data_IF_542073101445
#
_entry.id   IF_542073101445
#
_cell.length_a   1.000
_cell.length_b   1.000
_cell.length_c   1.000
_cell.angle_alpha   90.00
_cell.angle_beta   90.00
_cell.angle_gamma   90.00
#
_symmetry.space_group_name_H-M   'P 1'
#
loop_
_entity.id
_entity.type
_entity.pdbx_description
1 polymer ?
#
# COMPACT_ATOMS: atom_id res chain seq x y z
N UNK A 1 47.42 -18.08 0.43
CA UNK A 1 46.25 -17.22 0.74
C UNK A 1 45.09 -18.41 1.40
N UNK A 2 45.13 -19.08 2.71
CA UNK A 2 44.41 -20.04 3.31
C UNK A 2 43.43 -19.28 4.09
N UNK A 3 42.62 -19.40 3.54
CA UNK A 3 40.83 -18.71 4.45
C UNK A 3 40.89 -19.79 5.77
N UNK A 4 41.31 -18.83 6.99
CA UNK A 4 40.21 -19.05 8.19
C UNK A 4 39.39 -19.13 8.12
N UNK A 5 38.85 -20.36 8.46
CA UNK A 5 37.07 -20.17 8.43
C UNK A 5 36.78 -20.12 10.08
N UNK A 6 35.98 -19.16 10.65
CA UNK A 6 35.57 -19.18 12.34
C UNK A 6 34.53 -20.16 12.62
N UNK A 7 34.86 -21.10 13.28
CA UNK A 7 33.89 -22.01 14.05
C UNK A 7 33.12 -21.22 15.02
N UNK A 8 31.82 -21.21 14.29
CA UNK A 8 30.67 -20.80 14.88
C UNK A 8 30.25 -21.85 15.97
N UNK A 9 30.53 -21.53 17.71
CA UNK A 9 30.27 -22.53 18.72
C UNK A 9 28.86 -22.00 18.45
N UNK A 10 27.52 -22.90 18.54
CA UNK A 10 26.19 -23.07 19.01
C UNK A 10 25.86 -23.14 20.17
N UNK A 11 26.18 -22.71 20.89
CA UNK A 11 25.55 -22.79 22.45
C UNK A 11 24.02 -22.92 22.38
N UNK A 12 23.14 -23.29 24.02
CA UNK A 12 22.01 -22.91 23.84
C UNK A 12 21.41 -21.70 24.23
N UNK A 13 22.34 -20.99 24.66
CA UNK A 13 22.18 -19.40 25.38
C UNK A 13 22.20 -18.21 23.97
N UNK A 14 22.87 -18.90 22.95
CA UNK A 14 22.95 -18.87 21.24
C UNK A 14 21.74 -18.82 20.76
N UNK A 15 21.17 -20.07 20.70
CA UNK A 15 20.29 -20.56 20.39
C UNK A 15 18.92 -19.95 20.35
N UNK A 16 18.83 -19.39 21.98
CA UNK A 16 17.77 -18.63 22.75
C UNK A 16 18.17 -17.25 22.27
N UNK A 17 18.94 -16.66 22.05
CA UNK A 17 19.00 -15.26 21.89
C UNK A 17 18.54 -15.19 20.54
N UNK A 18 19.25 -15.85 19.66
CA UNK A 18 18.54 -16.17 17.93
C UNK A 18 17.16 -16.44 17.78
N UNK A 19 16.37 -16.81 18.51
CA UNK A 19 15.20 -17.22 18.78
C UNK A 19 14.45 -15.95 18.89
N UNK A 20 14.68 -15.23 20.21
CA UNK A 20 14.20 -14.02 20.87
C UNK A 20 14.65 -12.84 19.25
N UNK A 21 14.99 -12.78 19.01
CA UNK A 21 15.84 -12.08 18.07
C UNK A 21 15.04 -12.15 17.04
N UNK A 22 14.43 -13.42 16.56
CA UNK A 22 13.48 -13.63 15.65
C UNK A 22 12.48 -13.00 15.96
N UNK A 23 11.95 -13.75 16.69
CA UNK A 23 10.51 -13.18 17.80
C UNK A 23 10.18 -11.68 17.63
N UNK A 24 11.34 -10.84 17.98
CA UNK A 24 11.30 -9.26 18.29
C UNK A 24 11.66 -8.83 16.87
N UNK A 25 11.88 -9.34 15.78
CA UNK A 25 11.68 -8.85 14.22
C UNK A 25 10.13 -9.65 13.29
N UNK A 26 9.43 -10.49 13.99
CA UNK A 26 8.46 -10.80 13.70
C UNK A 26 7.72 -10.03 14.32
N UNK A 27 7.65 -9.49 15.91
CA UNK A 27 6.89 -8.79 16.50
C UNK A 27 6.95 -7.32 16.09
N UNK A 28 7.44 -7.02 15.05
CA UNK A 28 7.68 -5.69 14.41
C UNK A 28 5.90 -5.07 13.44
N UNK A 29 5.22 -4.60 14.25
CA UNK A 29 4.32 -4.46 13.49
C UNK A 29 4.18 -3.23 12.28
N UNK A 30 3.77 -3.37 11.36
CA UNK A 30 3.57 -2.31 10.10
C UNK A 30 3.30 -1.15 10.98
N UNK A 31 2.71 -0.68 11.89
CA UNK A 31 2.94 1.05 12.68
C UNK A 31 4.48 1.54 12.50
N UNK A 32 5.24 1.29 12.35
CA UNK A 32 6.41 1.56 12.30
C UNK A 32 7.14 2.14 10.72
N UNK A 33 6.39 1.80 9.52
CA UNK A 33 5.63 2.22 8.69
C UNK A 33 4.64 3.57 9.19
N UNK A 34 5.59 4.34 10.12
CA UNK A 34 5.17 5.78 10.09
C UNK A 34 4.50 6.17 9.12
N UNK A 35 2.96 6.03 8.40
CA UNK A 35 2.73 7.73 8.48
C UNK A 35 3.89 8.83 7.88
N UNK A 36 4.02 9.46 7.11
CA UNK A 36 4.54 10.67 7.02
C UNK A 36 3.63 11.77 7.58
N UNK A 37 3.20 10.92 9.30
CA UNK A 37 3.09 12.50 10.30
C UNK A 37 4.23 12.59 10.33
N UNK A 38 5.27 13.65 9.50
CA UNK A 38 6.61 13.85 10.10
C UNK A 38 6.52 14.69 11.73
N UNK A 39 6.54 14.29 12.63
CA UNK A 39 6.64 14.91 13.99
C UNK A 39 6.20 16.18 14.36
N UNK A 40 4.96 16.42 14.92
CA UNK A 40 4.60 17.35 16.08
C UNK A 40 4.29 18.27 15.49
N UNK A 41 4.89 18.85 13.79
CA UNK A 41 4.26 20.21 13.58
C UNK A 41 3.04 20.64 13.23
N UNK A 42 2.38 21.46 13.84
CA UNK A 42 0.81 21.76 13.58
C UNK A 42 0.46 21.84 12.31
N UNK A 43 1.52 22.16 11.00
CA UNK A 43 0.82 22.06 10.02
C UNK A 43 0.68 20.45 9.44
N UNK A 44 1.36 19.44 10.08
CA UNK A 44 1.38 18.03 9.56
C UNK A 44 -0.07 17.55 9.80
N UNK A 45 -1.34 18.04 10.28
CA UNK A 45 -2.47 17.60 10.71
C UNK A 45 -3.47 18.03 9.56
N UNK A 46 -3.08 19.29 8.98
CA UNK A 46 -3.37 19.76 7.80
C UNK A 46 -3.12 19.62 6.33
N UNK A 47 -1.98 19.03 6.48
CA UNK A 47 -1.91 17.80 5.14
C UNK A 47 -1.86 17.02 4.76
N UNK A 48 -2.18 16.11 6.23
CA UNK A 48 -3.16 14.52 6.55
C UNK A 48 -3.99 14.91 6.27
N UNK A 49 -4.90 15.65 6.41
CA UNK A 49 -6.59 16.32 6.53
C UNK A 49 -6.31 16.38 4.91
N UNK A 50 -5.53 17.00 4.05
CA UNK A 50 -5.62 16.95 2.66
C UNK A 50 -5.27 15.80 1.59
N UNK A 51 -4.53 15.41 2.21
CA UNK A 51 -4.15 13.81 2.06
C UNK A 51 -5.42 13.06 2.34
N UNK A 52 -6.04 12.77 3.22
CA UNK A 52 -7.17 11.90 3.33
C UNK A 52 -8.54 11.86 2.61
N UNK A 53 -8.73 13.61 2.23
CA UNK A 53 -9.57 14.04 1.63
C UNK A 53 -9.59 13.50 -0.20
N UNK A 54 -8.25 13.94 -1.16
CA UNK A 54 -7.62 13.55 -1.53
C UNK A 54 -7.69 11.84 -1.81
N UNK A 55 -7.50 11.14 -1.29
CA UNK A 55 -7.06 9.75 -0.79
C UNK A 55 -8.51 9.02 -0.60
N UNK A 56 -10.15 9.83 -0.64
CA UNK A 56 -10.75 8.89 0.20
C UNK A 56 -12.19 9.85 -0.82
N UNK A 57 -13.10 9.45 0.10
CA UNK A 57 -14.93 9.62 -0.75
C UNK A 57 -14.49 11.21 -1.54
N UNK A 58 -14.08 12.19 -1.33
CA UNK A 58 -14.19 13.29 -2.18
C UNK A 58 -13.65 13.03 -3.49
N UNK A 59 -12.91 12.27 -3.51
CA UNK A 59 -11.81 12.04 -4.70
C UNK A 59 -12.88 11.20 -5.87
N UNK A 60 -13.64 9.98 -5.54
CA UNK A 60 -14.71 9.58 -6.00
C UNK A 60 -15.97 10.46 -6.40
N UNK A 61 -16.21 10.91 -5.92
CA UNK A 61 -17.10 12.30 -6.03
C UNK A 61 -16.37 13.47 -7.56
N UNK A 62 -15.40 13.51 -7.34
CA UNK A 62 -14.76 14.49 -8.08
C UNK A 62 -14.73 13.63 -9.99
N UNK A 63 -14.62 12.29 -9.39
CA UNK A 63 -14.16 11.10 -10.65
C UNK A 63 -15.68 11.48 -11.27
N UNK A 64 -16.98 11.04 -10.35
CA UNK A 64 -17.47 10.79 -11.01
C UNK A 64 -18.17 12.49 -11.79
N UNK A 65 -18.09 13.53 -11.26
CA UNK A 65 -18.13 14.89 -11.95
C UNK A 65 -17.42 15.03 -13.37
N UNK A 66 -16.59 14.71 -13.48
CA UNK A 66 -14.93 14.38 -14.55
C UNK A 66 -15.65 13.42 -15.63
N UNK A 67 -16.20 12.22 -14.95
CA UNK A 67 -16.70 11.69 -15.90
C UNK A 67 -18.52 11.84 -16.91
N UNK A 68 -18.73 12.48 -16.14
CA UNK A 68 -20.25 13.04 -16.69
C UNK A 68 -20.22 14.29 -17.39
N UNK A 69 -19.07 15.18 -17.15
CA UNK A 69 -19.01 16.03 -18.37
C UNK A 69 -18.15 15.79 -18.96
N UNK A 70 -17.24 14.69 -19.15
CA UNK A 70 -16.22 13.91 -20.53
C UNK A 70 -17.66 13.44 -21.85
N UNK A 71 -18.49 12.41 -20.87
CA UNK A 71 -19.51 12.12 -21.53
C UNK A 71 -20.41 13.24 -21.84
N UNK A 72 -20.76 14.15 -21.76
CA UNK A 72 -21.49 15.18 -22.09
C UNK A 72 -20.95 15.63 -23.64
N UNK A 73 -19.62 15.89 -23.56
CA UNK A 73 -19.06 16.37 -24.68
C UNK A 73 -18.55 15.33 -25.72
N UNK A 74 -18.87 14.44 -25.37
CA UNK A 74 -19.32 13.24 -26.41
C UNK A 74 -20.36 13.15 -26.92
N UNK A 75 -21.31 13.32 -26.13
CA UNK A 75 -22.69 12.93 -26.91
C UNK A 75 -23.05 13.90 -27.99
N UNK A 76 -22.39 15.45 -27.70
CA UNK A 76 -22.62 16.57 -28.51
C UNK A 76 -21.79 16.52 -30.02
N UNK A 77 -21.06 15.48 -29.67
CA UNK A 77 -20.21 15.14 -30.96
C UNK A 77 -18.78 16.15 -31.14
N UNK A 78 -18.55 16.45 -29.54
CA UNK A 78 -16.85 16.59 -29.62
C UNK A 78 -15.86 15.51 -30.36
N UNK A 79 -14.32 16.42 -30.59
CA UNK A 79 -13.15 15.47 -30.90
C UNK A 79 -13.30 14.53 -30.81
N UNK A 80 -13.90 13.39 -31.27
CA UNK A 80 -14.06 11.45 -30.96
C UNK A 80 -12.45 11.23 -30.78
N UNK A 81 -11.20 11.47 -32.03
CA UNK A 81 -10.45 10.94 -32.08
C UNK A 81 -9.44 11.13 -30.83
N UNK A 82 -9.53 12.82 -30.55
CA UNK A 82 -9.27 13.77 -28.86
C UNK A 82 -9.48 13.11 -27.45
N UNK A 83 -10.93 12.48 -27.89
CA UNK A 83 -11.34 12.09 -26.55
C UNK A 83 -11.45 10.48 -26.39
N UNK A 84 -11.05 9.49 -27.40
CA UNK A 84 -10.38 8.09 -27.41
C UNK A 84 -8.81 8.43 -26.83
N UNK A 85 -7.96 8.92 -27.13
CA UNK A 85 -7.19 9.24 -26.64
C UNK A 85 -6.82 9.57 -25.17
N UNK A 86 -7.72 10.57 -24.85
CA UNK A 86 -7.68 10.84 -23.07
C UNK A 86 -8.24 10.26 -22.34
N UNK A 87 -9.12 8.63 -22.96
CA UNK A 87 -9.55 7.91 -22.61
C UNK A 87 -8.59 6.71 -22.32
N UNK A 88 -7.70 6.75 -23.31
CA UNK A 88 -7.07 5.44 -23.06
C UNK A 88 -5.70 6.16 -22.14
N UNK A 89 -5.44 7.07 -22.46
CA UNK A 89 -4.56 7.80 -21.13
C UNK A 89 -4.96 7.23 -19.64
N UNK A 90 -6.15 8.31 -19.62
CA UNK A 90 -6.66 7.83 -18.31
C UNK A 90 -6.99 6.56 -17.78
N UNK A 91 -7.42 5.28 -18.80
CA UNK A 91 -7.27 4.08 -18.20
C UNK A 91 -5.80 3.59 -17.96
N UNK A 92 -4.67 3.79 -18.97
CA UNK A 92 -3.76 3.68 -18.63
C UNK A 92 -2.90 4.00 -17.13
N UNK A 93 -3.05 5.18 -16.85
CA UNK A 93 -2.51 5.56 -15.23
C UNK A 93 -3.37 5.23 -14.68
N UNK A 94 -4.53 4.68 -14.56
CA UNK A 94 -5.48 4.34 -13.48
C UNK A 94 -5.03 3.06 -13.10
N UNK A 95 -4.59 2.02 -14.18
CA UNK A 95 -4.28 0.63 -14.36
C UNK A 95 -2.93 0.48 -13.51
N UNK A 96 -1.90 1.42 -13.97
CA UNK A 96 -0.54 1.76 -13.11
C UNK A 96 -0.92 1.93 -11.97
N UNK A 97 -1.55 2.66 -11.84
CA UNK A 97 -1.96 2.98 -10.30
C UNK A 97 -2.13 1.84 -9.23
N UNK A 98 -3.18 1.28 -9.86
CA UNK A 98 -3.48 -0.22 -8.93
C UNK A 98 -2.92 -1.21 -9.37
N UNK A 99 -2.09 -1.35 -10.10
CA UNK A 99 -0.76 -2.19 -10.09
C UNK A 99 0.29 -2.11 -9.53
N UNK A 100 0.61 -0.58 -8.99
CA UNK A 100 2.03 -0.36 -7.90
C UNK A 100 1.15 -0.17 -6.76
N UNK A 101 -0.08 -0.23 -6.62
CA UNK A 101 -0.36 -0.23 -4.99
C UNK A 101 -0.57 -2.32 -4.90
N UNK A 102 -0.84 -2.55 -5.41
CA UNK A 102 -1.18 -4.33 -5.44
C UNK A 102 0.09 -5.03 -5.02
N UNK A 103 0.81 -4.32 -5.94
CA UNK A 103 2.41 -4.62 -6.20
C UNK A 103 3.36 -4.21 -4.77
N UNK A 104 3.33 -3.29 -4.27
CA UNK A 104 3.79 -2.77 -3.26
C UNK A 104 2.92 -3.43 -1.95
N UNK A 105 1.74 -3.65 -2.01
CA UNK A 105 0.59 -4.93 -0.81
C UNK A 105 1.72 -5.83 -0.69
N UNK A 106 1.69 -6.56 -2.17
CA UNK A 106 2.00 -8.13 -2.36
C UNK A 106 3.75 -8.11 -1.48
N UNK A 107 4.63 -7.30 -2.06
CA UNK A 107 5.75 -6.90 -1.63
C UNK A 107 5.68 -6.51 -0.37
N UNK A 108 5.08 -5.81 0.58
CA UNK A 108 5.23 -5.66 2.26
C UNK A 108 4.36 -6.79 3.04
N UNK A 109 4.18 -7.37 2.46
CA UNK A 109 3.38 -8.70 3.44
C UNK A 109 2.33 -8.67 3.64
N UNK A 110 1.85 -7.46 3.50
CA UNK A 110 -0.07 -6.73 3.96
C UNK A 110 -0.90 -8.21 3.34
N UNK A 111 -0.72 -8.57 2.03
CA UNK A 111 -1.73 -9.48 1.76
C UNK A 111 -1.99 -10.86 2.65
N UNK A 112 -0.85 -11.53 3.19
CA UNK A 112 -0.43 -12.78 4.71
C UNK A 112 -1.52 -12.24 5.49
N UNK A 113 -1.11 -10.69 6.40
CA UNK A 113 -2.01 -10.56 7.53
C UNK A 113 -3.40 -10.66 7.12
N UNK A 114 -4.17 -9.95 5.74
CA UNK A 114 -5.45 -10.31 5.70
C UNK A 114 -6.02 -11.87 5.27
N UNK A 115 -4.83 -12.48 4.54
CA UNK A 115 -5.56 -13.90 4.99
C UNK A 115 -5.33 -14.59 5.93
N UNK A 116 -4.44 -14.32 7.02
CA UNK A 116 -4.16 -14.83 8.38
C UNK A 116 -5.49 -14.26 8.72
N UNK A 117 -5.86 -13.40 8.72
CA UNK A 117 -7.23 -12.74 9.68
C UNK A 117 -8.52 -13.20 9.19
N UNK A 118 -8.61 -13.61 7.77
CA UNK A 118 -9.79 -14.15 7.37
C UNK A 118 -10.08 -16.08 8.28
N UNK A 119 -8.97 -16.56 8.04
CA UNK A 119 -8.63 -17.79 8.39
C UNK A 119 -8.98 -17.53 10.10
N UNK A 120 -8.47 -16.95 10.74
CA UNK A 120 -8.66 -16.84 12.56
C UNK A 120 -10.52 -16.26 12.75
N UNK A 121 -10.78 -15.50 11.74
CA UNK A 121 -12.47 -15.26 11.57
C UNK A 121 -12.91 -16.92 11.28
N UNK A 122 -12.77 -16.98 10.55
CA UNK A 122 -13.40 -18.78 10.26
C UNK A 122 -13.52 -19.81 11.50
N UNK A 123 -11.94 -19.70 11.67
CA UNK A 123 -11.72 -20.74 12.98
C UNK A 123 -12.06 -20.26 14.47
N UNK A 124 -13.17 -18.87 14.54
CA UNK A 124 -13.41 -18.37 15.48
C UNK A 124 -14.70 -18.54 15.62
N UNK A 125 -15.67 -19.42 14.56
CA UNK A 125 -17.09 -19.17 14.33
C UNK A 125 -17.10 -21.23 14.32
N UNK A 126 -16.68 -21.59 15.59
CA UNK A 126 -17.01 -22.86 15.73
C UNK A 126 -16.95 -22.45 17.59
#
# INVERSE_FOLDING_TARGET
MQMTMPSINISNKTMLLLGIALLLMLSTHPALASNTSGGGLPFDEWFTKIRQSVTGPFAFTAAIVGLVATGATLIFGGDMNGFMKTLIFIVLVMSFLVAAQNTLAAITGQGAQIAMTFKFMEAGSI
#
